data_IF_549619547069
#
_entry.id   IF_549619547069
#
_cell.length_a   1.000
_cell.length_b   1.000
_cell.length_c   1.000
_cell.angle_alpha   90.00
_cell.angle_beta   90.00
_cell.angle_gamma   90.00
#
_symmetry.space_group_name_H-M   'P 1'
#
loop_
_entity.id
_entity.type
_entity.pdbx_description
1 polymer ?
#
# COMPACT_ATOMS: atom_id res chain seq x y z
N UNK A 1 23.70 -12.66 -5.53
CA UNK A 1 23.88 -12.87 -4.18
C UNK A 1 22.25 -12.59 -3.16
N UNK A 2 21.89 -13.20 -2.27
CA UNK A 2 20.87 -13.59 -1.47
C UNK A 2 20.83 -12.26 -0.63
N UNK A 3 19.66 -11.76 -0.70
CA UNK A 3 19.31 -10.18 0.18
C UNK A 3 19.31 -11.02 1.50
N UNK A 4 20.14 -10.91 2.62
CA UNK A 4 20.39 -11.32 3.82
C UNK A 4 19.35 -11.05 4.78
N UNK A 5 18.79 -10.33 4.56
CA UNK A 5 17.86 -9.25 5.50
C UNK A 5 16.52 -10.45 5.68
N UNK A 6 16.00 -10.06 6.90
CA UNK A 6 14.81 -10.83 7.10
C UNK A 6 13.48 -10.26 6.08
N UNK A 7 12.60 -11.36 5.75
CA UNK A 7 11.37 -10.91 4.91
C UNK A 7 10.20 -10.13 6.18
N UNK A 8 9.86 -9.36 5.63
CA UNK A 8 8.31 -8.76 6.28
C UNK A 8 7.58 -8.90 5.10
N UNK A 9 6.25 -9.58 5.37
CA UNK A 9 5.12 -9.53 4.57
C UNK A 9 4.11 -8.48 5.06
N UNK A 10 4.15 -7.64 4.05
CA UNK A 10 2.93 -6.69 4.18
C UNK A 10 1.66 -6.30 3.53
N UNK A 11 0.64 -6.36 3.99
CA UNK A 11 -0.55 -6.08 3.59
C UNK A 11 -1.24 -4.75 3.22
N UNK A 12 -2.41 -4.45 2.40
CA UNK A 12 -2.27 -3.48 2.01
C UNK A 12 -3.56 -2.90 3.15
N UNK A 13 -4.27 -3.60 3.19
CA UNK A 13 -5.33 -3.69 3.81
C UNK A 13 -5.66 -3.58 5.26
N UNK A 14 -5.71 -3.07 6.36
CA UNK A 14 -5.69 -2.68 7.73
C UNK A 14 -3.96 -1.92 8.07
N UNK A 15 -2.71 -2.60 7.73
CA UNK A 15 -1.74 -1.91 7.51
C UNK A 15 -1.29 -0.47 6.97
N UNK A 16 -1.66 -0.57 5.75
CA UNK A 16 -1.18 0.64 4.86
C UNK A 16 -2.48 1.59 4.88
N UNK A 17 -3.60 0.84 4.39
CA UNK A 17 -5.27 1.18 4.23
C UNK A 17 -5.74 0.93 5.44
N UNK A 18 -6.05 2.42 5.98
CA UNK A 18 -7.04 2.13 7.32
C UNK A 18 -7.98 1.33 7.01
N UNK A 19 -8.34 0.37 8.17
CA UNK A 19 -9.68 -0.22 8.05
C UNK A 19 -10.73 0.65 9.17
N UNK A 20 -11.72 0.68 8.69
CA UNK A 20 -12.89 1.18 9.39
C UNK A 20 -13.02 2.61 9.52
N UNK A 21 -11.51 3.51 8.97
CA UNK A 21 -11.22 4.60 9.18
C UNK A 21 -12.96 5.42 8.76
N UNK A 22 -13.08 6.63 9.37
CA UNK A 22 -14.82 7.42 9.52
C UNK A 22 -14.47 7.52 7.90
N UNK A 23 -15.56 7.35 7.27
CA UNK A 23 -16.21 8.24 6.39
C UNK A 23 -16.16 9.72 5.96
N UNK A 24 -15.92 10.70 4.93
CA UNK A 24 -15.59 11.97 4.44
C UNK A 24 -14.49 12.09 4.36
N UNK A 25 -13.53 12.21 5.52
CA UNK A 25 -12.21 12.54 5.91
C UNK A 25 -11.01 11.72 5.91
N UNK A 26 -9.66 11.28 5.32
CA UNK A 26 -8.81 10.67 5.53
C UNK A 26 -8.28 11.01 6.90
N UNK A 27 -7.46 9.95 7.99
CA UNK A 27 -6.66 10.50 8.99
C UNK A 27 -5.64 11.14 7.90
N UNK A 28 -4.86 12.06 9.57
CA UNK A 28 -4.11 13.34 9.19
C UNK A 28 -2.97 12.61 8.35
N UNK A 29 -2.27 12.94 7.29
CA UNK A 29 -1.42 12.67 6.64
C UNK A 29 -1.67 11.49 5.82
N UNK A 30 -2.74 11.27 5.50
CA UNK A 30 -3.46 10.39 4.71
C UNK A 30 -3.67 10.97 3.00
N UNK A 31 -3.48 10.70 2.17
CA UNK A 31 -4.13 10.73 1.20
C UNK A 31 -5.02 9.52 0.37
N UNK A 32 -6.16 10.05 -0.51
CA UNK A 32 -7.21 9.11 -0.64
C UNK A 32 -6.78 8.87 -2.52
N UNK A 33 -6.40 8.00 -2.58
CA UNK A 33 -6.01 7.75 -4.37
C UNK A 33 -7.35 6.72 -4.79
N UNK A 34 -8.29 7.36 -5.77
CA UNK A 34 -9.00 6.38 -6.68
C UNK A 34 -7.92 4.94 -7.66
N UNK A 35 -8.00 3.88 -7.25
CA UNK A 35 -7.48 2.52 -7.84
C UNK A 35 -8.10 1.91 -8.92
N UNK A 36 -7.42 1.07 -9.86
CA UNK A 36 -8.06 0.24 -10.48
C UNK A 36 -6.99 -0.94 -11.03
N UNK A 37 -6.95 -2.11 -9.81
CA UNK A 37 -6.07 -3.22 -10.36
C UNK A 37 -6.98 -3.90 -10.93
N UNK A 38 -6.22 -4.85 -11.61
CA UNK A 38 -6.82 -5.81 -11.89
C UNK A 38 -8.20 -6.22 -11.64
N UNK A 39 -9.17 -6.85 -12.26
CA UNK A 39 -10.35 -7.07 -11.82
C UNK A 39 -11.50 -5.99 -11.10
N UNK A 40 -10.98 -4.88 -10.99
CA UNK A 40 -11.66 -3.45 -10.77
C UNK A 40 -11.88 -2.83 -11.69
N UNK A 41 -12.39 -3.34 -12.88
CA UNK A 41 -12.46 -1.98 -13.44
C UNK A 41 -13.78 -1.52 -13.44
N UNK A 42 -14.08 -1.03 -14.84
CA UNK A 42 -15.80 -0.08 -14.97
C UNK A 42 -16.64 -1.78 -15.23
N UNK A 43 -17.90 -1.48 -14.16
CA UNK A 43 -18.55 -0.57 -13.82
C UNK A 43 -18.39 0.00 -12.85
N UNK A 44 -17.36 -0.86 -11.96
CA UNK A 44 -17.01 -0.42 -10.42
C UNK A 44 -16.59 0.74 -10.59
N UNK A 45 -17.18 1.80 -9.32
CA UNK A 45 -16.89 2.94 -8.95
C UNK A 45 -15.11 2.77 -8.30
N UNK A 46 -14.15 3.84 -8.49
CA UNK A 46 -12.78 3.21 -8.15
C UNK A 46 -12.82 2.76 -6.48
N UNK A 47 -12.00 1.99 -7.10
CA UNK A 47 -11.39 1.51 -5.22
C UNK A 47 -10.70 2.69 -4.69
N UNK A 48 -11.77 3.64 -3.51
CA UNK A 48 -10.35 4.46 -2.77
C UNK A 48 -9.72 4.02 -1.58
N UNK A 49 -8.56 4.02 -2.56
CA UNK A 49 -7.48 3.52 -1.35
C UNK A 49 -6.72 4.38 -0.67
N UNK A 50 -6.75 4.38 0.70
CA UNK A 50 -5.35 5.51 1.37
C UNK A 50 -4.47 5.51 2.15
N UNK A 51 -3.53 6.37 1.85
CA UNK A 51 -1.77 6.18 2.09
C UNK A 51 -1.18 7.18 2.61
N UNK A 52 -0.26 7.13 3.83
CA UNK A 52 0.49 7.74 4.27
C UNK A 52 1.81 8.04 3.63
N UNK A 53 2.10 8.51 2.66
CA UNK A 53 3.67 8.85 1.99
C UNK A 53 4.97 8.57 3.02
N UNK A 54 4.68 9.04 3.94
CA UNK A 54 5.43 8.70 5.15
C UNK A 54 6.12 7.66 6.08
N UNK A 55 5.18 6.87 5.50
CA UNK A 55 4.92 5.38 6.08
C UNK A 55 6.28 4.85 5.31
N UNK A 56 6.49 5.46 3.64
CA UNK A 56 7.89 4.46 3.40
C UNK A 56 9.25 4.92 3.64
N UNK A 57 9.62 5.91 4.04
CA UNK A 57 11.07 5.94 4.77
C UNK A 57 10.66 5.24 6.36
N UNK A 58 9.68 4.96 7.05
CA UNK A 58 9.75 4.30 7.93
C UNK A 58 9.98 3.02 7.99
N UNK A 59 8.86 1.88 7.08
CA UNK A 59 9.43 1.24 6.18
C UNK A 59 11.10 0.69 5.55
N UNK A 60 10.98 1.05 5.01
CA UNK A 60 12.78 1.20 4.55
C UNK A 60 13.96 1.05 5.88
N UNK A 61 13.34 1.84 7.16
CA UNK A 61 14.42 1.64 8.07
C UNK A 61 14.15 0.64 8.89
N UNK A 62 13.23 -0.05 8.74
CA UNK A 62 13.12 -1.32 9.87
C UNK A 62 14.28 -2.28 8.96
N UNK A 63 15.26 -2.05 8.20
CA UNK A 63 16.18 -2.99 7.60
C UNK A 63 15.72 -4.32 7.36
N UNK A 64 14.32 -4.43 6.94
CA UNK A 64 13.64 -6.03 6.53
C UNK A 64 13.58 -5.60 4.48
N UNK A 65 13.49 -6.95 4.34
CA UNK A 65 13.04 -7.34 2.51
C UNK A 65 11.44 -7.17 2.49
N UNK A 66 11.23 -6.43 1.86
CA UNK A 66 9.56 -6.25 2.07
C UNK A 66 8.92 -6.84 0.86
N UNK A 67 7.70 -7.38 1.20
CA UNK A 67 7.05 -8.31 0.10
C UNK A 67 5.93 -8.42 0.29
N UNK A 68 4.92 -7.91 -0.68
CA UNK A 68 3.31 -7.93 -0.52
C UNK A 68 2.83 -9.75 -0.45
N UNK A 69 2.03 -8.98 0.85
CA UNK A 69 1.32 -10.23 1.84
C UNK A 69 -0.43 -9.74 1.19
N UNK A 70 -0.80 -9.31 -0.15
CA UNK A 70 -2.15 -8.60 -0.24
C UNK A 70 -3.05 -9.57 -1.49
N UNK A 71 -3.92 -9.49 -1.82
CA UNK A 71 -4.45 -10.10 -3.50
C UNK A 71 -3.81 -9.17 -4.66
N UNK A 72 -3.67 -7.75 -4.22
CA UNK A 72 -2.90 -6.92 -5.32
C UNK A 72 -1.67 -7.71 -5.92
N UNK A 73 -1.02 -8.67 -5.06
CA UNK A 73 0.09 -9.32 -5.57
C UNK A 73 1.24 -8.32 -6.10
N UNK A 74 1.63 -8.78 -7.39
CA UNK A 74 2.96 -7.79 -8.23
C UNK A 74 2.20 -6.21 -8.47
N UNK A 75 0.74 -6.22 -8.59
CA UNK A 75 0.07 -5.25 -8.96
C UNK A 75 0.41 -4.04 -7.87
N UNK A 76 0.69 -4.51 -6.50
CA UNK A 76 0.85 -3.19 -5.21
C UNK A 76 2.00 -2.32 -6.02
N UNK A 77 3.26 -3.42 -7.05
CA UNK A 77 4.11 -2.45 -7.58
C UNK A 77 3.93 -0.94 -8.60
N UNK A 78 2.87 -1.11 -8.92
CA UNK A 78 2.51 -0.61 -10.04
C UNK A 78 1.40 0.91 -9.20
N UNK A 79 0.47 0.39 -8.28
CA UNK A 79 -0.39 1.05 -7.45
C UNK A 79 0.37 1.83 -6.35
N UNK A 80 0.89 0.64 -5.39
CA UNK A 80 1.02 1.21 -3.94
C UNK A 80 2.42 1.71 -3.79
N UNK A 81 3.36 0.76 -4.20
CA UNK A 81 4.72 1.23 -4.24
C UNK A 81 5.53 2.98 -4.04
N UNK A 82 4.83 3.38 -5.50
CA UNK A 82 5.44 4.87 -5.73
C UNK A 82 4.80 5.62 -5.31
N UNK A 83 3.14 5.82 -4.16
CA UNK A 83 2.83 6.41 -3.36
C UNK A 83 3.79 6.89 -2.22
N UNK A 84 4.16 5.47 -1.87
CA UNK A 84 5.60 5.44 -0.64
C UNK A 84 6.74 5.71 -0.70
N UNK A 85 7.21 5.54 -2.60
CA UNK A 85 8.37 5.71 -2.25
C UNK A 85 9.57 4.07 -1.76
N UNK A 86 8.10 3.09 -2.22
CA UNK A 86 9.31 2.20 -2.07
C UNK A 86 9.80 1.69 -3.30
N UNK A 87 10.36 0.43 -3.23
CA UNK A 87 10.98 -0.14 -4.60
C UNK A 87 10.83 -0.70 -5.59
#
# INVERSE_FOLDING_TARGET
MVDPRPILFLDVDGPLNPWRAPAGRAPAGYTTLPMRPTGWEEPHPPLPVRLDPRHGPLLLALGYRLVWASTWGPEANTWIAPVLGLP
#
